data_IF_616162481374
#
_entry.id   IF_616162481374
#
_cell.length_a   1.000
_cell.length_b   1.000
_cell.length_c   1.000
_cell.angle_alpha   90.00
_cell.angle_beta   90.00
_cell.angle_gamma   90.00
#
_symmetry.space_group_name_H-M   'P 1'
#
loop_
_entity.id
_entity.type
_entity.pdbx_description
1 polymer ?
#
# COMPACT_ATOMS: atom_id res chain seq x y z
N UNK A 1 -30.27 14.32 -2.66
CA UNK A 1 -29.53 13.25 -2.93
C UNK A 1 -28.23 13.49 -3.54
N UNK A 2 -27.20 14.18 -2.71
CA UNK A 2 -25.41 14.10 -3.32
C UNK A 2 -24.95 12.72 -3.90
N UNK A 3 -25.40 12.45 -5.61
CA UNK A 3 -24.40 11.61 -5.68
C UNK A 3 -23.01 11.80 -5.76
N UNK A 4 -22.18 12.48 -5.04
CA UNK A 4 -20.60 12.76 -5.70
C UNK A 4 -19.64 11.17 -5.35
N UNK A 5 -19.20 10.66 -6.48
CA UNK A 5 -18.36 10.18 -6.13
C UNK A 5 -16.86 10.96 -6.33
N UNK A 6 -16.53 10.71 -5.04
CA UNK A 6 -15.11 11.45 -5.00
C UNK A 6 -14.04 10.21 -4.56
N UNK A 7 -12.85 11.18 -5.36
CA UNK A 7 -11.43 10.42 -5.29
C UNK A 7 -10.38 11.08 -4.94
N UNK A 8 -9.97 10.50 -3.82
CA UNK A 8 -8.70 11.25 -3.15
C UNK A 8 -7.57 9.93 -3.48
N UNK A 9 -6.25 10.57 -4.06
CA UNK A 9 -5.08 9.82 -4.07
C UNK A 9 -4.13 10.04 -3.67
N UNK A 10 -3.76 9.37 -2.35
CA UNK A 10 -2.41 9.82 -1.60
C UNK A 10 -1.10 8.96 -1.45
N UNK A 11 -0.25 9.60 -2.04
CA UNK A 11 1.13 9.43 -2.60
C UNK A 11 2.15 8.85 -1.09
N UNK A 12 2.68 7.35 -1.77
CA UNK A 12 3.33 6.80 -0.41
C UNK A 12 4.41 7.81 -0.96
N UNK A 13 5.59 8.33 -0.03
CA UNK A 13 7.19 8.70 -0.47
C UNK A 13 7.92 6.88 -0.17
N UNK A 14 8.45 6.73 -1.45
CA UNK A 14 9.55 5.57 -1.09
C UNK A 14 10.21 5.63 0.26
N UNK A 15 10.22 4.79 1.05
CA UNK A 15 11.07 4.76 2.28
C UNK A 15 12.65 4.55 1.99
N UNK A 16 13.47 5.36 2.95
CA UNK A 16 14.84 4.87 2.15
C UNK A 16 15.43 3.45 2.21
N UNK A 17 14.71 2.06 3.15
CA UNK A 17 14.53 0.95 2.87
C UNK A 17 13.80 0.63 1.48
N UNK A 18 13.12 1.01 1.00
CA UNK A 18 12.46 1.02 -0.11
C UNK A 18 13.46 1.31 -1.50
N UNK A 19 14.25 2.25 -1.78
CA UNK A 19 15.07 2.88 -2.42
C UNK A 19 16.41 1.99 -2.45
N UNK A 20 16.73 1.74 -1.24
CA UNK A 20 17.71 0.73 -1.21
C UNK A 20 17.71 -0.61 -1.51
N UNK A 21 16.42 -1.42 -1.52
CA UNK A 21 15.97 -2.58 -2.64
C UNK A 21 16.46 -2.21 -3.56
N UNK A 22 15.88 -1.43 -4.42
CA UNK A 22 15.93 -0.99 -5.76
C UNK A 22 17.44 -0.86 -6.42
N UNK A 23 17.99 0.48 -5.73
CA UNK A 23 19.24 0.39 -5.69
C UNK A 23 20.30 -1.45 -5.46
N UNK A 24 19.91 -1.68 -4.25
CA UNK A 24 21.06 -3.24 -4.31
C UNK A 24 20.58 -4.18 -5.32
N UNK A 25 19.10 -4.43 -5.81
CA UNK A 25 18.90 -5.33 -6.97
C UNK A 25 19.59 -5.08 -8.18
N UNK A 26 19.86 -3.64 -8.62
CA UNK A 26 20.12 -2.94 -9.89
C UNK A 26 21.78 -3.31 -9.67
N UNK A 27 22.35 -3.10 -8.59
CA UNK A 27 23.81 -3.51 -8.31
C UNK A 27 24.26 -4.83 -8.92
N UNK A 28 23.46 -5.63 -7.99
CA UNK A 28 23.56 -7.37 -8.37
C UNK A 28 23.43 -7.59 -10.07
N UNK A 29 22.25 -7.12 -10.37
CA UNK A 29 22.05 -7.14 -12.41
C UNK A 29 23.50 -6.69 -12.76
N UNK A 30 23.75 -5.59 -12.21
CA UNK A 30 25.41 -4.87 -12.80
C UNK A 30 26.02 -5.85 -12.89
N UNK A 31 26.33 -6.38 -11.67
CA UNK A 31 27.68 -7.13 -10.91
C UNK A 31 27.47 -8.69 -11.66
N UNK A 32 26.09 -9.12 -11.91
CA UNK A 32 26.34 -10.02 -12.79
C UNK A 32 26.58 -10.52 -14.12
N UNK A 33 26.81 -9.24 -14.84
CA UNK A 33 26.94 -9.03 -15.95
C UNK A 33 28.60 -9.19 -15.76
N UNK A 34 29.47 -8.92 -15.15
CA UNK A 34 30.78 -9.00 -15.22
C UNK A 34 30.81 -10.51 -14.66
N UNK A 35 30.27 -11.05 -14.09
CA UNK A 35 30.27 -12.80 -13.86
C UNK A 35 30.28 -13.63 -14.91
N UNK A 36 29.29 -13.12 -15.66
CA UNK A 36 29.02 -13.76 -17.03
C UNK A 36 30.05 -13.61 -17.59
N UNK A 37 30.91 -12.26 -18.52
CA UNK A 37 32.35 -11.98 -18.69
C UNK A 37 33.41 -12.81 -18.36
N UNK A 38 33.15 -13.31 -17.06
CA UNK A 38 34.55 -13.93 -15.79
C UNK A 38 34.75 -15.33 -16.60
N UNK A 39 33.09 -16.02 -16.29
CA UNK A 39 33.08 -17.09 -16.67
C UNK A 39 33.37 -17.59 -18.11
N UNK A 40 33.22 -16.79 -19.20
CA UNK A 40 34.27 -17.09 -20.55
C UNK A 40 35.46 -17.23 -20.62
N UNK A 41 35.88 -16.31 -19.52
CA UNK A 41 37.41 -15.99 -19.89
C UNK A 41 38.22 -16.63 -18.31
N UNK A 42 37.65 -16.81 -17.33
CA UNK A 42 38.65 -17.45 -16.45
C UNK A 42 38.10 -18.93 -16.01
N UNK A 43 36.56 -18.98 -15.55
CA UNK A 43 36.53 -19.85 -15.04
C UNK A 43 35.07 -20.03 -14.90
N UNK A 44 34.68 -21.72 -15.25
CA UNK A 44 33.30 -21.98 -15.69
C UNK A 44 32.40 -21.86 -14.60
N UNK A 45 33.28 -22.14 -12.81
CA UNK A 45 32.24 -21.89 -11.99
C UNK A 45 32.04 -20.62 -11.78
N UNK A 46 32.36 -19.29 -12.61
CA UNK A 46 31.41 -18.13 -12.47
C UNK A 46 29.88 -18.07 -13.36
N UNK A 47 29.63 -19.09 -13.69
CA UNK A 47 28.59 -19.38 -13.90
C UNK A 47 27.55 -19.20 -13.06
N UNK A 48 27.84 -20.28 -12.13
CA UNK A 48 27.11 -20.33 -10.72
C UNK A 48 26.84 -18.81 -10.32
N UNK A 49 27.78 -18.26 -10.03
CA UNK A 49 27.79 -16.58 -9.26
C UNK A 49 27.03 -15.61 -10.02
N UNK A 50 26.67 -15.79 -11.27
CA UNK A 50 26.23 -15.23 -12.28
C UNK A 50 24.41 -15.06 -12.20
N UNK A 51 24.33 -16.40 -12.13
CA UNK A 51 23.12 -17.48 -11.57
C UNK A 51 22.11 -16.45 -9.97
N UNK A 52 23.37 -17.05 -9.42
CA UNK A 52 22.50 -16.31 -7.90
C UNK A 52 22.57 -14.44 -7.73
N UNK A 53 23.55 -14.13 -8.46
CA UNK A 53 23.27 -12.48 -9.08
C UNK A 53 22.17 -12.28 -9.63
N UNK A 54 21.69 -12.67 -10.49
CA UNK A 54 20.69 -12.81 -11.42
C UNK A 54 19.01 -13.10 -10.42
N UNK A 55 19.01 -13.87 -9.89
CA UNK A 55 18.18 -14.54 -9.43
C UNK A 55 17.57 -13.13 -7.94
N UNK A 56 19.14 -12.92 -7.38
CA UNK A 56 18.83 -12.28 -6.25
C UNK A 56 18.70 -10.73 -6.33
N UNK A 57 19.18 -10.03 -7.45
CA UNK A 57 18.53 -9.36 -7.99
C UNK A 57 17.36 -8.78 -8.42
N UNK A 58 16.78 -9.80 -9.21
CA UNK A 58 15.49 -9.95 -9.51
C UNK A 58 14.59 -10.11 -8.73
N UNK A 59 14.77 -10.84 -7.86
CA UNK A 59 13.82 -10.81 -6.30
C UNK A 59 14.11 -9.88 -5.46
N UNK A 60 15.20 -9.04 -5.64
CA UNK A 60 15.11 -7.57 -4.74
C UNK A 60 14.39 -6.51 -5.51
N UNK A 61 13.97 -6.05 -6.93
CA UNK A 61 13.53 -5.40 -7.94
C UNK A 61 11.97 -5.60 -7.39
N UNK A 62 11.73 -6.96 -7.98
CA UNK A 62 10.60 -7.61 -7.62
C UNK A 62 9.65 -7.03 -6.14
N UNK A 63 10.54 -7.32 -4.96
CA UNK A 63 9.63 -6.95 -3.92
C UNK A 63 9.62 -5.36 -3.70
N UNK A 64 10.52 -4.58 -4.32
CA UNK A 64 10.37 -3.28 -4.54
C UNK A 64 8.80 -2.83 -5.21
N UNK A 65 8.85 -3.52 -6.32
CA UNK A 65 7.94 -3.21 -7.76
C UNK A 65 6.57 -4.01 -6.90
N UNK A 66 6.27 -4.80 -5.85
CA UNK A 66 4.93 -5.09 -4.96
C UNK A 66 5.09 -3.48 -3.59
N UNK A 67 5.29 -2.88 -3.53
CA UNK A 67 5.61 -2.11 -2.47
C UNK A 67 4.42 -1.05 -2.88
N UNK A 68 3.70 -0.63 -2.12
CA UNK A 68 2.57 0.61 -2.39
C UNK A 68 3.39 1.82 -2.77
N UNK A 69 2.79 2.65 -3.88
CA UNK A 69 3.03 3.98 -4.62
C UNK A 69 1.80 4.66 -3.74
N UNK A 70 1.28 4.37 -3.86
CA UNK A 70 -0.01 5.09 -3.18
C UNK A 70 -1.42 4.39 -3.07
N UNK A 71 -2.22 5.02 -2.09
CA UNK A 71 -3.65 4.46 -1.56
C UNK A 71 -4.38 5.66 -2.51
N UNK A 72 -5.81 5.17 -2.53
CA UNK A 72 -6.73 6.05 -3.24
C UNK A 72 -7.94 5.09 -2.38
N UNK A 73 -8.96 6.59 -2.14
CA UNK A 73 -10.02 6.20 -1.44
C UNK A 73 -10.91 7.02 -2.32
N UNK A 74 -11.92 6.20 -2.47
CA UNK A 74 -13.52 6.45 -3.23
C UNK A 74 -14.56 6.10 -2.45
N UNK A 75 -15.20 7.23 -2.12
CA UNK A 75 -16.42 7.18 -1.67
C UNK A 75 -17.67 6.76 -3.33
N UNK A 76 -17.95 5.73 -3.18
CA UNK A 76 -19.46 5.24 -4.56
C UNK A 76 -20.90 5.29 -3.78
N UNK A 77 -20.98 6.59 -3.80
CA UNK A 77 -22.98 6.32 -3.10
C UNK A 77 -22.61 5.97 -2.01
N UNK A 78 -22.68 4.56 -1.37
CA UNK A 78 -22.82 4.00 -0.03
C UNK A 78 -21.56 3.44 0.74
N UNK A 79 -20.79 3.45 -0.44
CA UNK A 79 -19.74 2.52 -0.34
C UNK A 79 -18.39 3.38 -0.13
N UNK A 80 -17.64 2.80 0.84
CA UNK A 80 -16.11 3.38 1.37
C UNK A 80 -15.39 1.85 -0.07
N UNK A 81 -14.10 2.50 -0.61
CA UNK A 81 -13.87 1.51 -1.74
C UNK A 81 -12.01 2.19 -1.77
N UNK A 82 -11.44 1.34 -1.11
CA UNK A 82 -9.60 1.56 -0.77
C UNK A 82 -9.02 0.07 -1.54
N UNK A 83 -8.44 1.07 -2.36
CA UNK A 83 -7.64 0.49 -3.35
C UNK A 83 -5.90 1.32 -3.14
N UNK A 84 -4.59 0.42 -3.27
CA UNK A 84 -3.50 0.60 -3.33
C UNK A 84 -2.72 0.44 -4.73
N UNK A 85 -1.81 1.31 -5.45
CA UNK A 85 -1.40 1.34 -6.19
C UNK A 85 0.06 0.87 -6.12
N UNK A 86 0.76 0.03 -6.84
CA UNK A 86 2.30 -0.30 -6.79
C UNK A 86 3.01 0.18 -7.57
N UNK A 87 4.31 0.11 -7.12
CA UNK A 87 5.16 1.08 -7.88
C UNK A 87 5.18 0.73 -9.90
N UNK A 88 4.35 -0.60 -10.27
CA UNK A 88 4.61 -0.55 -11.27
C UNK A 88 3.34 -0.21 -12.11
N UNK A 89 2.58 0.37 -11.23
CA UNK A 89 1.62 1.54 -11.19
C UNK A 89 0.14 0.35 -11.69
N UNK A 90 0.45 -0.77 -10.86
CA UNK A 90 -1.15 -1.74 -11.03
C UNK A 90 -1.77 -1.74 -9.87
N UNK A 91 -3.13 -1.04 -10.35
CA UNK A 91 -3.93 -0.69 -9.06
C UNK A 91 -4.95 -1.91 -8.74
N UNK A 92 -4.54 -2.31 -7.28
CA UNK A 92 -5.43 -3.94 -6.77
C UNK A 92 -6.29 -2.93 -5.58
N UNK A 93 -7.83 -3.44 -5.59
CA UNK A 93 -8.48 -3.14 -4.45
C UNK A 93 -8.25 -3.84 -3.06
N UNK A 94 -8.01 -3.19 -1.71
CA UNK A 94 -7.74 -3.50 -0.43
C UNK A 94 -8.88 -4.29 0.03
N UNK A 95 -10.06 -3.27 0.01
CA UNK A 95 -10.90 -3.23 0.69
C UNK A 95 -11.84 -2.28 0.39
N UNK A 96 -13.51 -2.93 0.66
CA UNK A 96 -14.85 -2.31 0.30
C UNK A 96 -15.72 -2.54 1.49
N UNK A 97 -16.13 -1.15 2.64
CA UNK A 97 -16.80 -1.70 3.17
C UNK A 97 -18.56 -0.33 2.88
N UNK A 98 -18.89 -0.81 3.32
CA UNK A 98 -20.54 -0.30 3.03
C UNK A 98 -20.72 0.56 4.42
N UNK A 99 -21.60 1.96 4.46
CA UNK A 99 -21.33 3.32 5.26
C UNK A 99 -22.37 2.59 6.56
N UNK A 100 -22.95 1.41 6.36
CA UNK A 100 -23.98 0.65 7.21
C UNK A 100 -22.93 -0.56 7.79
N UNK A 101 -22.00 -0.94 7.42
CA UNK A 101 -21.44 -1.66 8.78
C UNK A 101 -20.26 -1.00 9.25
N UNK A 102 -20.35 0.10 9.21
CA UNK A 102 -19.25 1.13 9.89
C UNK A 102 -20.12 1.17 11.66
N UNK A 103 -18.87 1.05 12.31
CA UNK A 103 -19.11 0.77 14.00
C UNK A 103 -19.21 2.24 14.97
N UNK A 104 -17.80 3.00 13.97
CA UNK A 104 -16.61 4.03 14.64
C UNK A 104 -15.93 4.28 13.37
N UNK A 105 -15.96 5.93 13.97
CA UNK A 105 -15.20 6.41 12.97
C UNK A 105 -14.14 7.87 13.39
N UNK A 106 -13.13 7.83 14.34
CA UNK A 106 -12.39 8.41 14.96
C UNK A 106 -10.78 8.70 14.72
N UNK A 107 -10.42 9.18 15.07
CA UNK A 107 -9.07 9.89 15.43
C UNK A 107 -8.30 8.92 15.68
N UNK A 108 -6.79 8.24 15.30
CA UNK A 108 -6.06 6.72 15.41
C UNK A 108 -5.63 7.59 16.76
N UNK A 109 -5.67 6.91 17.74
CA UNK A 109 -4.90 7.34 19.05
C UNK A 109 -4.38 6.00 19.96
N UNK A 110 -4.46 4.62 19.23
CA UNK A 110 -4.22 3.32 19.69
C UNK A 110 -3.17 2.63 19.27
N UNK A 111 -2.50 1.68 19.88
CA UNK A 111 -1.54 0.71 19.25
C UNK A 111 -2.15 -0.19 17.79
N UNK A 112 -1.42 -0.36 16.92
CA UNK A 112 -1.66 -1.38 16.00
C UNK A 112 -1.92 -2.50 16.30
N UNK A 113 -2.96 -3.47 16.06
CA UNK A 113 -3.12 -4.65 16.27
C UNK A 113 -2.74 -5.47 15.01
N UNK A 114 -2.11 -6.84 15.00
CA UNK A 114 -2.18 -7.75 14.04
C UNK A 114 -3.14 -7.96 12.80
N UNK A 115 -4.24 -7.40 13.31
CA UNK A 115 -5.50 -7.83 12.31
C UNK A 115 -5.73 -6.35 11.65
N UNK A 116 -4.87 -5.31 11.96
CA UNK A 116 -5.37 -4.02 11.51
C UNK A 116 -4.97 -3.85 10.08
N UNK A 117 -5.82 -3.20 9.17
CA UNK A 117 -5.49 -3.04 7.92
C UNK A 117 -4.95 -1.76 7.58
N UNK A 118 -3.79 -1.10 7.01
CA UNK A 118 -2.82 -0.49 6.79
C UNK A 118 -3.28 0.45 5.57
N UNK A 119 -4.09 1.41 5.72
CA UNK A 119 -3.96 2.44 4.27
C UNK A 119 -3.75 3.56 4.58
N UNK A 120 -2.47 3.68 5.25
CA UNK A 120 -1.94 5.05 5.51
C UNK A 120 -0.66 5.40 4.39
N UNK A 121 -0.25 6.11 4.57
CA UNK A 121 1.31 6.15 3.46
C UNK A 121 2.60 6.40 4.71
N UNK A 122 1.92 7.11 6.13
CA UNK A 122 2.19 7.38 7.23
C UNK A 122 1.46 6.80 8.43
N UNK A 123 1.92 6.09 9.20
CA UNK A 123 0.79 5.80 10.50
C UNK A 123 0.77 6.92 11.57
N UNK A 124 2.29 7.34 11.62
CA UNK A 124 2.65 8.64 12.95
C UNK A 124 2.07 10.01 11.96
N UNK A 125 1.55 10.03 11.14
CA UNK A 125 0.77 11.63 10.93
C UNK A 125 0.04 11.96 11.51
N UNK A 126 -0.47 13.21 12.08
CA UNK A 126 -1.64 13.39 12.39
C UNK A 126 -3.10 13.15 12.36
N UNK A 127 -3.21 13.25 10.82
CA UNK A 127 -4.51 12.98 10.55
C UNK A 127 -5.24 11.83 10.06
N UNK A 128 -4.48 11.06 11.00
CA UNK A 128 -4.43 9.34 10.20
C UNK A 128 -5.76 9.58 11.10
N UNK A 129 -6.76 8.64 10.49
CA UNK A 129 -8.50 8.21 11.03
C UNK A 129 -8.25 6.89 10.87
N UNK A 130 -9.27 6.09 12.01
CA UNK A 130 -9.66 4.77 12.27
C UNK A 130 -11.03 4.39 11.56
N UNK A 131 -11.19 3.38 10.70
CA UNK A 131 -12.76 2.91 10.86
C UNK A 131 -12.84 1.61 11.36
N UNK A 132 -13.31 1.22 12.24
CA UNK A 132 -13.66 0.15 13.00
C UNK A 132 -15.59 -0.38 12.29
N UNK A 133 -15.44 -1.07 11.44
CA UNK A 133 -16.47 -2.18 10.85
C UNK A 133 -16.77 -3.60 11.05
N UNK A 134 -17.51 -4.11 10.41
CA UNK A 134 -18.10 -5.20 10.86
C UNK A 134 -17.85 -6.16 9.55
N UNK A 135 -17.32 -7.32 9.40
CA UNK A 135 -16.88 -7.95 7.97
C UNK A 135 -17.38 -9.87 8.26
N UNK A 136 -18.28 -10.08 8.18
CA UNK A 136 -18.92 -11.45 8.31
C UNK A 136 -18.87 -11.82 9.83
N UNK A 137 -19.00 -10.73 10.82
CA UNK A 137 -19.30 -11.04 11.75
C UNK A 137 -18.49 -10.97 12.69
N UNK A 138 -17.07 -10.67 12.30
CA UNK A 138 -15.36 -10.22 12.89
C UNK A 138 -15.31 -8.35 13.04
N UNK A 139 -15.46 -7.91 13.85
CA UNK A 139 -14.95 -6.58 13.88
C UNK A 139 -13.11 -6.31 13.69
N UNK A 140 -13.44 -5.74 12.42
CA UNK A 140 -12.21 -5.02 11.70
C UNK A 140 -11.85 -3.25 12.04
N UNK A 141 -10.57 -3.09 12.15
CA UNK A 141 -10.37 -1.55 12.13
C UNK A 141 -9.19 -1.51 10.62
N UNK A 142 -9.35 -0.92 10.05
CA UNK A 142 -8.74 0.37 9.10
C UNK A 142 -8.09 1.59 9.68
N UNK A 143 -7.43 1.19 9.03
CA UNK A 143 -6.68 3.23 9.33
C UNK A 143 -6.17 3.51 7.59
N UNK A 144 -6.48 5.09 8.44
CA UNK A 144 -6.23 5.65 6.75
C UNK A 144 -6.24 7.06 6.70
N UNK A 145 -5.91 8.22 5.64
CA UNK A 145 -5.48 9.61 5.88
C UNK A 145 -6.41 10.05 4.98
N UNK A 146 -7.73 10.63 5.20
CA UNK A 146 -8.41 11.03 4.46
C UNK A 146 -7.75 12.70 4.54
N UNK A 147 -8.35 13.09 3.17
CA UNK A 147 -8.25 14.64 3.39
C UNK A 147 -9.40 15.52 4.10
N UNK A 148 -9.51 16.82 3.96
CA UNK A 148 -10.52 17.51 4.93
C UNK A 148 -11.88 17.43 4.09
N UNK A 149 -11.64 17.03 3.00
CA UNK A 149 -12.90 16.59 2.08
C UNK A 149 -13.53 15.28 2.52
N UNK A 150 -12.70 14.62 2.07
CA UNK A 150 -12.81 12.83 2.69
C UNK A 150 -13.88 12.66 4.04
N UNK A 151 -12.91 13.19 4.76
CA UNK A 151 -13.88 13.36 6.29
C UNK A 151 -14.80 13.75 6.25
N UNK A 152 -15.10 15.11 5.72
CA UNK A 152 -16.67 15.69 6.15
C UNK A 152 -17.58 14.63 5.18
N UNK A 153 -17.00 14.22 3.81
CA UNK A 153 -17.70 13.19 3.12
C UNK A 153 -18.11 11.88 4.08
N UNK A 154 -17.57 11.45 4.68
CA UNK A 154 -17.32 10.32 5.44
C UNK A 154 -18.60 11.14 6.85
N UNK A 155 -18.56 11.72 7.43
CA UNK A 155 -19.03 12.08 8.76
C UNK A 155 -21.11 12.26 7.90
N UNK A 156 -20.81 13.52 6.74
CA UNK A 156 -21.92 13.45 6.58
C UNK A 156 -22.98 11.99 6.07
N UNK A 157 -22.21 11.24 5.47
CA UNK A 157 -22.68 9.48 4.98
C UNK A 157 -23.27 9.23 6.60
N UNK A 158 -21.93 8.96 7.35
CA UNK A 158 -22.63 8.47 8.39
C UNK A 158 -23.57 9.38 10.03
N UNK A 159 -23.51 10.89 9.46
CA UNK A 159 -25.06 10.75 9.91
C UNK A 159 -26.57 10.88 9.69
N UNK A 160 -26.02 10.55 8.41
CA UNK A 160 -27.75 10.20 7.67
C UNK A 160 -28.14 8.87 8.13
N UNK A 161 -27.08 8.14 8.46
CA UNK A 161 -27.76 7.42 8.98
C UNK A 161 -28.39 6.93 10.04
N UNK A 162 -28.17 7.77 11.04
CA UNK A 162 -28.32 7.92 12.43
C UNK A 162 -30.07 8.61 12.71
N UNK A 163 -30.69 8.94 11.19
CA UNK A 163 -32.01 9.50 11.03
C UNK A 163 -32.70 8.56 10.47
#
# INVERSE_FOLDING_TARGET
MYNENYIQVERVDPSRNSSALKIAGTLCEIASLAFLVCAFYVSYFMFIGFGILVATGFTLIFLFNRKPSSFMYAIDSSVLVISKQDMVKKQSRILQIAFEDIEDYSAFQDFIGKKDIIAAPNIHAMNVKQIVYKEMGETKRLLFTPDTYLDSLIKVQLKDREQ
#
